data_IF_519601756699
#
_entry.id   IF_519601756699
#
_cell.length_a   1.000
_cell.length_b   1.000
_cell.length_c   1.000
_cell.angle_alpha   90.00
_cell.angle_beta   90.00
_cell.angle_gamma   90.00
#
_symmetry.space_group_name_H-M   'P 1'
#
loop_
_entity.id
_entity.type
_entity.pdbx_description
1 polymer ?
#
# COMPACT_ATOMS: atom_id res chain seq x y z
N UNK A 1 -24.96 27.11 -4.61
CA UNK A 1 -23.36 26.55 -4.18
C UNK A 1 -23.27 27.48 -3.47
N UNK A 2 -22.94 27.06 -1.82
CA UNK A 2 -22.80 28.15 -0.67
C UNK A 2 -21.26 28.43 -1.35
N UNK A 3 -20.65 30.05 -1.03
CA UNK A 3 -19.46 29.93 -1.13
C UNK A 3 -18.37 29.06 -0.33
N UNK A 4 -16.86 29.08 -1.08
CA UNK A 4 -16.28 27.99 -0.16
C UNK A 4 -15.87 29.24 1.05
N UNK A 5 -16.20 28.63 2.17
CA UNK A 5 -15.52 28.86 3.62
C UNK A 5 -14.60 28.34 3.53
N UNK A 6 -13.13 29.38 3.40
CA UNK A 6 -11.98 29.31 4.34
C UNK A 6 -11.04 30.50 3.57
N UNK A 7 -10.03 31.02 4.15
CA UNK A 7 -9.12 31.53 4.03
C UNK A 7 -8.06 30.72 3.47
N UNK A 8 -7.35 31.19 1.68
CA UNK A 8 -6.62 30.61 0.89
C UNK A 8 -4.90 31.22 1.85
N UNK A 9 -4.08 30.37 1.20
CA UNK A 9 -2.94 30.13 2.34
C UNK A 9 -1.83 30.31 1.30
N UNK A 10 -1.73 32.24 1.30
CA UNK A 10 -0.68 32.66 0.30
C UNK A 10 0.59 32.15 0.25
N UNK A 11 1.14 32.48 -0.64
CA UNK A 11 2.74 32.16 -1.44
C UNK A 11 2.65 30.44 -1.09
N UNK A 12 2.00 29.69 -1.00
CA UNK A 12 2.04 28.13 -0.45
C UNK A 12 1.77 27.12 -1.62
N UNK A 13 2.59 26.81 -1.89
CA UNK A 13 2.07 25.82 -3.03
C UNK A 13 2.55 23.99 -2.55
N UNK A 14 1.94 23.52 -2.50
CA UNK A 14 2.19 21.68 -2.34
C UNK A 14 1.52 20.61 -3.45
N UNK A 15 2.74 19.96 -3.86
CA UNK A 15 2.67 19.06 -4.51
C UNK A 15 2.34 17.31 -3.95
N UNK A 16 1.52 17.06 -4.87
CA UNK A 16 1.18 15.45 -4.18
C UNK A 16 1.33 14.55 -5.77
N UNK A 17 2.46 13.66 -5.64
CA UNK A 17 2.69 12.58 -6.52
C UNK A 17 2.22 11.11 -6.99
N UNK A 18 1.66 10.64 -7.82
CA UNK A 18 1.10 9.77 -7.70
C UNK A 18 1.29 9.06 -9.50
N UNK A 19 1.09 8.07 -9.81
CA UNK A 19 1.14 7.55 -10.33
C UNK A 19 -0.31 6.86 -11.37
N UNK A 20 -0.64 7.28 -12.21
CA UNK A 20 -2.00 6.65 -13.34
C UNK A 20 -0.81 5.89 -14.78
N UNK A 21 -2.39 5.34 -15.60
CA UNK A 21 -1.29 4.24 -16.06
C UNK A 21 -2.12 2.99 -16.70
N UNK A 22 -2.04 1.97 -17.45
CA UNK A 22 -2.46 0.67 -17.67
C UNK A 22 -1.54 -0.04 -17.71
N UNK A 23 -2.06 -1.32 -17.18
CA UNK A 23 -1.14 -2.34 -17.08
C UNK A 23 -1.97 -3.87 -18.21
N UNK A 24 -1.38 -4.31 -19.11
CA UNK A 24 -2.06 -5.30 -19.76
C UNK A 24 -1.24 -6.41 -20.23
N UNK A 25 -2.22 -7.83 -20.61
CA UNK A 25 -1.67 -8.61 -20.76
C UNK A 25 -2.34 -9.63 -21.63
N UNK A 26 -1.84 -10.19 -22.47
CA UNK A 26 -2.22 -11.10 -23.53
C UNK A 26 -3.04 -12.42 -22.98
N UNK A 27 -4.32 -12.79 -23.51
CA UNK A 27 -4.80 -14.40 -23.03
C UNK A 27 -3.89 -15.24 -23.29
N UNK A 28 -3.73 -16.39 -22.24
CA UNK A 28 -2.85 -17.23 -22.12
C UNK A 28 -3.41 -18.34 -21.52
N UNK A 29 -3.71 -19.39 -21.94
CA UNK A 29 -4.00 -21.06 -21.23
C UNK A 29 -3.22 -21.16 -19.86
N UNK A 30 -2.11 -20.35 -19.50
CA UNK A 30 -0.95 -21.10 -18.90
C UNK A 30 -1.12 -19.87 -17.63
N UNK A 31 -1.02 -18.34 -18.39
CA UNK A 31 -0.92 -17.92 -17.17
C UNK A 31 -1.91 -16.53 -17.06
N UNK A 32 -2.45 -16.16 -18.11
CA UNK A 32 -3.66 -15.42 -17.96
C UNK A 32 -4.90 -15.90 -18.78
N UNK A 33 -5.40 -16.62 -18.65
CA UNK A 33 -6.66 -17.50 -19.17
C UNK A 33 -7.77 -17.07 -19.64
N UNK A 34 -8.30 -17.03 -20.51
CA UNK A 34 -9.27 -16.01 -20.79
C UNK A 34 -11.19 -16.37 -19.88
N UNK A 35 -11.78 -15.52 -19.00
CA UNK A 35 -12.51 -16.14 -18.34
C UNK A 35 -14.01 -16.19 -19.27
N UNK A 36 -14.52 -17.33 -18.70
CA UNK A 36 -16.01 -17.47 -19.75
C UNK A 36 -17.06 -16.41 -19.56
N UNK A 37 -17.50 -16.24 -21.01
CA UNK A 37 -18.56 -15.39 -21.64
C UNK A 37 -17.26 -13.98 -21.51
N UNK A 38 -16.67 -13.98 -21.84
CA UNK A 38 -15.71 -12.81 -22.56
C UNK A 38 -15.79 -13.07 -24.22
N UNK A 39 -16.29 -12.19 -24.91
CA UNK A 39 -16.38 -11.85 -26.40
C UNK A 39 -15.31 -13.04 -27.07
N UNK A 40 -15.37 -13.51 -28.08
CA UNK A 40 -14.05 -14.24 -28.59
C UNK A 40 -13.39 -12.96 -29.28
N UNK A 41 -13.39 -12.15 -29.75
CA UNK A 41 -12.58 -11.18 -30.32
C UNK A 41 -11.60 -10.12 -29.29
N UNK A 42 -12.25 -10.75 -28.05
CA UNK A 42 -11.07 -10.08 -27.02
C UNK A 42 -9.63 -10.60 -26.46
N UNK A 43 -9.00 -10.28 -26.86
CA UNK A 43 -7.16 -10.42 -26.56
C UNK A 43 -6.49 -10.86 -25.61
N UNK A 44 -6.77 -9.62 -24.80
CA UNK A 44 -6.07 -9.16 -23.43
C UNK A 44 -6.83 -8.46 -22.66
N UNK A 45 -6.53 -8.81 -21.65
CA UNK A 45 -7.00 -8.71 -20.26
C UNK A 45 -6.13 -7.20 -19.83
N UNK A 46 -6.78 -5.62 -19.24
CA UNK A 46 -5.99 -4.79 -18.96
C UNK A 46 -6.47 -3.82 -17.41
N UNK A 47 -5.99 -3.38 -17.04
CA UNK A 47 -6.15 -2.99 -15.90
C UNK A 47 -6.09 -1.49 -15.91
N UNK A 48 -7.12 -0.09 -16.00
CA UNK A 48 -6.33 0.99 -15.67
C UNK A 48 -6.62 1.45 -14.39
N UNK A 49 -5.58 2.15 -13.62
CA UNK A 49 -5.10 2.79 -12.22
C UNK A 49 -5.17 3.99 -12.56
N UNK A 50 -5.13 4.64 -11.29
CA UNK A 50 -4.50 5.62 -10.49
C UNK A 50 -4.28 5.31 -9.06
N UNK A 51 -2.88 5.67 -8.43
CA UNK A 51 -2.12 5.19 -7.13
C UNK A 51 -1.29 5.94 -6.96
N UNK A 52 -1.30 6.00 -5.42
CA UNK A 52 0.16 7.08 -4.83
C UNK A 52 1.12 6.31 -5.30
N UNK A 53 2.42 6.57 -5.01
CA UNK A 53 3.51 6.10 -5.11
C UNK A 53 3.73 5.19 -3.77
N UNK A 54 4.64 4.06 -4.31
CA UNK A 54 4.85 3.28 -2.97
C UNK A 54 3.44 2.80 -2.38
N UNK A 55 2.04 2.97 -2.75
CA UNK A 55 1.00 2.56 -2.29
C UNK A 55 0.53 3.42 -1.20
N UNK A 56 1.53 4.40 -0.65
CA UNK A 56 0.63 5.89 -0.39
C UNK A 56 -0.64 5.96 -0.25
N UNK A 57 -1.35 6.31 0.67
CA UNK A 57 -3.01 6.58 0.73
C UNK A 57 -3.04 8.01 -0.05
N UNK A 58 -3.76 8.38 -1.00
CA UNK A 58 -3.94 9.50 -1.99
C UNK A 58 -5.68 9.48 -2.19
N UNK A 59 -6.22 9.24 -0.96
CA UNK A 59 -7.89 9.37 -0.52
C UNK A 59 -8.00 10.48 0.09
N UNK A 60 -7.17 10.89 0.94
CA UNK A 60 -7.59 12.16 1.71
C UNK A 60 -7.38 13.22 0.90
N UNK A 61 -7.26 13.28 -0.25
CA UNK A 61 -7.04 15.00 -1.22
C UNK A 61 -7.61 14.61 -3.10
N UNK A 62 -8.09 13.03 -3.19
CA UNK A 62 -8.52 12.81 -4.29
C UNK A 62 -9.69 12.28 -3.73
N UNK A 63 -11.02 12.37 -4.21
CA UNK A 63 -12.31 11.60 -3.52
C UNK A 63 -12.72 10.40 -4.45
N UNK A 64 -12.39 10.66 -5.98
CA UNK A 64 -12.90 10.21 -6.75
C UNK A 64 -12.67 10.16 -7.95
N UNK A 65 -12.84 9.31 -8.98
CA UNK A 65 -12.18 8.79 -10.26
C UNK A 65 -13.20 8.45 -11.44
N UNK A 66 -13.39 9.19 -12.28
CA UNK A 66 -13.86 8.73 -13.27
C UNK A 66 -13.23 8.62 -14.98
N UNK A 67 -13.44 7.25 -15.56
CA UNK A 67 -13.23 6.81 -16.44
C UNK A 67 -13.90 7.17 -17.23
N UNK A 68 -13.52 7.74 -18.33
CA UNK A 68 -14.31 7.37 -19.73
C UNK A 68 -13.22 6.55 -20.91
N UNK A 69 -13.67 5.09 -21.11
CA UNK A 69 -13.24 4.54 -21.63
C UNK A 69 -13.90 4.78 -23.07
N UNK A 70 -13.87 3.57 -23.76
CA UNK A 70 -14.14 3.80 -25.88
C UNK A 70 -15.62 3.36 -25.94
N UNK A 71 -16.62 4.24 -26.10
CA UNK A 71 -17.74 3.81 -26.14
C UNK A 71 -18.41 2.61 -26.92
N UNK A 72 -17.67 1.58 -27.26
CA UNK A 72 -18.23 0.34 -27.59
C UNK A 72 -18.32 -0.63 -26.11
N UNK A 73 -17.60 -0.02 -25.44
CA UNK A 73 -17.70 -0.74 -24.05
C UNK A 73 -18.74 -0.53 -23.02
N UNK A 74 -19.46 -1.67 -22.71
CA UNK A 74 -20.60 -1.61 -21.70
C UNK A 74 -20.53 -0.34 -20.56
N UNK A 75 -21.01 0.91 -20.53
CA UNK A 75 -20.93 1.56 -19.47
C UNK A 75 -19.56 2.07 -19.40
N UNK A 76 -19.49 2.42 -20.63
CA UNK A 76 -18.01 3.25 -20.99
C UNK A 76 -17.54 4.59 -19.91
N UNK A 77 -18.23 5.19 -19.05
CA UNK A 77 -18.46 6.26 -17.93
C UNK A 77 -18.42 5.40 -16.80
N UNK A 78 -17.56 5.37 -16.07
CA UNK A 78 -17.60 4.64 -14.51
C UNK A 78 -16.85 5.70 -13.65
N UNK A 79 -17.52 5.56 -12.34
CA UNK A 79 -17.28 6.33 -11.26
C UNK A 79 -16.20 5.28 -10.11
N UNK A 80 -14.99 5.64 -9.89
CA UNK A 80 -14.58 4.93 -9.00
C UNK A 80 -14.34 6.06 -7.44
N UNK A 81 -15.11 5.83 -6.75
CA UNK A 81 -14.88 6.54 -5.48
C UNK A 81 -13.65 5.54 -4.79
N UNK A 82 -12.91 6.44 -3.80
CA UNK A 82 -12.23 6.85 -2.99
C UNK A 82 -12.32 5.26 -2.16
N UNK A 83 -11.13 4.15 -1.64
CA UNK A 83 -11.13 3.63 -0.99
C UNK A 83 -9.97 3.61 -0.41
N UNK A 84 -10.16 3.80 1.45
CA UNK A 84 -8.37 3.33 1.80
C UNK A 84 -7.46 2.36 1.81
N UNK A 85 -6.47 2.39 1.22
CA UNK A 85 -5.18 1.53 0.74
C UNK A 85 -6.00 0.74 -0.50
N UNK A 86 -6.81 1.51 -1.02
CA UNK A 86 -6.84 0.70 -2.88
C UNK A 86 -7.09 1.79 -3.66
N UNK A 87 -6.26 1.04 -5.11
CA UNK A 87 -6.03 2.00 -6.14
C UNK A 87 -7.55 2.27 -6.58
N UNK A 88 -7.63 3.21 -7.25
CA UNK A 88 -8.64 3.88 -8.02
C UNK A 88 -8.54 2.94 -9.75
N UNK A 89 -8.94 1.87 -9.51
CA UNK A 89 -8.46 0.85 -11.12
C UNK A 89 -10.00 0.41 -11.50
N UNK A 90 -9.92 -0.26 -12.65
CA UNK A 90 -11.66 -0.76 -13.65
C UNK A 90 -10.37 -1.63 -13.69
N UNK A 91 -11.20 -2.88 -14.20
CA UNK A 91 -10.50 -4.11 -14.91
C UNK A 91 -11.15 -4.01 -16.32
N UNK A 92 -10.75 -4.40 -17.14
CA UNK A 92 -11.65 -5.10 -18.49
C UNK A 92 -10.59 -5.97 -19.35
N UNK A 93 -11.57 -6.27 -20.82
CA UNK A 93 -11.08 -6.77 -21.47
C UNK A 93 -11.40 -6.15 -22.74
N UNK A 94 -10.50 -6.70 -24.07
CA UNK A 94 -10.69 -6.21 -25.15
C UNK A 94 -9.32 -6.16 -26.06
N UNK A 95 -9.34 -5.91 -26.98
CA UNK A 95 -8.56 -6.17 -28.52
C UNK A 95 -8.12 -4.95 -28.84
N UNK A 96 -8.87 -3.39 -28.82
CA UNK A 96 -8.04 -2.12 -29.56
C UNK A 96 -7.17 -1.75 -28.30
N UNK A 97 -6.16 -0.65 -28.84
CA UNK A 97 -5.65 0.55 -28.03
C UNK A 97 -6.26 1.94 -28.19
N UNK A 98 -7.03 2.33 -27.46
CA UNK A 98 -7.59 3.75 -27.21
C UNK A 98 -7.37 4.74 -26.19
N UNK A 99 -7.89 6.19 -26.66
CA UNK A 99 -7.00 6.84 -25.19
C UNK A 99 -8.60 6.87 -24.06
N UNK A 100 -7.80 6.73 -22.97
CA UNK A 100 -9.05 6.78 -21.79
C UNK A 100 -8.63 8.18 -20.98
N UNK A 101 -10.16 8.56 -21.25
CA UNK A 101 -10.06 9.97 -20.28
C UNK A 101 -10.15 9.60 -18.99
N UNK A 102 -9.35 10.39 -17.95
CA UNK A 102 -9.77 10.13 -16.30
C UNK A 102 -9.68 11.55 -15.88
N UNK A 103 -10.90 11.86 -15.23
CA UNK A 103 -11.51 13.18 -14.27
C UNK A 103 -11.58 12.68 -13.19
N UNK A 104 -10.19 13.22 -12.26
CA UNK A 104 -9.99 13.46 -10.52
C UNK A 104 -11.35 14.42 -10.22
N UNK A 105 -11.65 13.72 -9.41
CA UNK A 105 -12.65 14.95 -8.35
C UNK A 105 -12.03 14.96 -7.18
N UNK A 106 -11.79 16.23 -6.44
CA UNK A 106 -11.12 16.18 -5.65
C UNK A 106 -12.04 16.36 -3.86
N UNK A 107 -11.00 15.98 -2.94
CA UNK A 107 -12.31 16.35 -1.40
C UNK A 107 -12.84 17.73 -1.53
N UNK A 108 -14.26 17.64 -0.55
CA UNK A 108 -14.75 19.33 -0.70
C UNK A 108 -13.83 20.04 -0.55
N UNK A 109 -13.21 19.97 0.81
CA UNK A 109 -12.14 20.85 1.81
C UNK A 109 -11.47 21.72 0.72
N UNK A 110 -11.00 20.74 -0.66
CA UNK A 110 -10.05 21.72 -1.95
C UNK A 110 -10.54 22.39 -2.55
N UNK A 111 -12.35 22.64 -2.25
CA UNK A 111 -12.72 23.70 -3.34
C UNK A 111 -12.25 23.51 -5.10
N UNK A 112 -11.14 22.96 -5.27
CA UNK A 112 -10.53 22.88 -6.51
C UNK A 112 -11.60 21.83 -7.76
N UNK A 113 -11.14 22.66 -8.55
CA UNK A 113 -11.68 22.29 -10.23
C UNK A 113 -11.34 20.58 -10.26
N UNK A 114 -11.77 20.00 -10.66
CA UNK A 114 -12.12 18.28 -11.09
C UNK A 114 -10.76 18.69 -12.10
N UNK A 115 -10.20 17.81 -12.04
CA UNK A 115 -8.41 18.27 -13.09
C UNK A 115 -8.95 16.26 -14.34
N UNK A 116 -8.48 16.45 -15.51
CA UNK A 116 -8.66 16.12 -16.27
C UNK A 116 -7.21 15.24 -17.07
N UNK A 117 -6.89 13.97 -17.19
CA UNK A 117 -5.62 13.15 -17.30
C UNK A 117 -6.49 12.51 -19.13
N UNK A 118 -5.46 12.04 -19.94
CA UNK A 118 -5.45 11.30 -20.95
C UNK A 118 -4.27 10.35 -21.04
N UNK A 119 -4.56 8.87 -21.16
CA UNK A 119 -4.02 8.27 -21.23
C UNK A 119 -4.30 7.25 -22.24
N UNK A 120 -3.51 6.92 -23.16
CA UNK A 120 -3.38 6.05 -24.45
C UNK A 120 -3.20 4.64 -24.18
N UNK A 121 -4.25 3.36 -23.78
CA UNK A 121 -4.37 2.25 -23.40
C UNK A 121 -3.11 1.62 -24.42
N UNK A 122 -2.09 0.99 -23.92
CA UNK A 122 -0.91 -0.39 -24.77
C UNK A 122 -1.44 -1.64 -24.45
N UNK A 123 -1.43 -2.33 -25.35
CA UNK A 123 -1.78 -3.55 -25.24
C UNK A 123 -0.43 -4.82 -25.99
N UNK A 124 0.25 -3.54 -26.61
CA UNK A 124 1.48 -4.35 -27.45
C UNK A 124 2.27 -3.47 -26.95
N UNK A 125 3.78 -4.35 -26.43
CA UNK A 125 5.20 -3.80 -26.84
C UNK A 125 5.28 -2.25 -27.30
N UNK A 126 5.72 -1.51 -26.38
CA UNK A 126 5.99 -0.37 -26.94
C UNK A 126 7.22 0.26 -26.94
N UNK A 127 7.80 1.04 -26.85
CA UNK A 127 9.51 0.95 -26.82
C UNK A 127 10.14 2.34 -28.01
N UNK A 128 11.02 2.75 -27.60
CA UNK A 128 11.72 3.30 -28.54
C UNK A 128 13.09 2.53 -29.28
N UNK A 129 12.97 1.57 -28.41
CA UNK A 129 13.96 0.61 -28.67
C UNK A 129 13.52 -0.52 -28.73
N UNK A 130 14.11 -1.79 -29.55
CA UNK A 130 14.04 -3.32 -29.82
C UNK A 130 13.75 -4.48 -27.97
N UNK A 131 15.57 -3.65 -27.22
CA UNK A 131 15.16 -3.90 -26.17
C UNK A 131 14.63 -3.53 -25.18
N UNK A 132 13.60 -2.44 -25.07
CA UNK A 132 12.46 -2.12 -24.06
C UNK A 132 11.18 -3.16 -25.06
N UNK A 133 11.01 -3.22 -26.01
CA UNK A 133 9.81 -4.08 -26.42
C UNK A 133 10.24 -5.71 -25.92
N UNK A 134 10.69 -5.87 -25.95
CA UNK A 134 11.58 -7.37 -25.95
C UNK A 134 11.79 -7.85 -24.18
N UNK A 135 11.89 -6.49 -23.66
CA UNK A 135 11.95 -7.10 -22.12
C UNK A 135 10.39 -7.20 -21.51
N UNK A 136 9.47 -6.33 -22.62
CA UNK A 136 7.72 -6.46 -22.13
C UNK A 136 7.54 -7.90 -22.54
N UNK A 137 7.77 -8.27 -23.65
CA UNK A 137 7.85 -9.73 -24.33
C UNK A 137 8.06 -10.76 -23.26
N UNK A 138 9.50 -10.17 -22.88
CA UNK A 138 9.95 -11.93 -21.66
C UNK A 138 9.18 -11.29 -20.24
N UNK A 139 8.54 -10.74 -20.17
CA UNK A 139 7.92 -10.53 -18.74
C UNK A 139 6.53 -11.18 -18.98
N UNK A 140 6.17 -12.26 -19.37
CA UNK A 140 4.82 -12.97 -19.57
C UNK A 140 3.82 -12.21 -20.77
N UNK A 141 4.73 -11.22 -21.27
CA UNK A 141 4.11 -10.47 -22.34
C UNK A 141 3.00 -9.63 -21.10
N UNK A 142 3.18 -9.08 -20.47
CA UNK A 142 2.88 -7.97 -19.77
C UNK A 142 3.34 -6.83 -20.04
N UNK A 143 2.35 -5.30 -20.80
CA UNK A 143 2.89 -3.95 -20.97
C UNK A 143 2.06 -3.56 -19.89
N UNK A 144 3.65 -2.46 -19.51
CA UNK A 144 2.93 -1.74 -18.39
C UNK A 144 3.48 -0.44 -19.22
N UNK A 145 2.08 0.57 -19.27
CA UNK A 145 1.79 2.18 -19.32
C UNK A 145 2.02 3.00 -18.59
N UNK A 146 2.79 2.78 -17.60
CA UNK A 146 2.66 4.05 -16.32
C UNK A 146 3.15 5.32 -16.60
N UNK A 147 2.45 6.13 -15.60
CA UNK A 147 2.72 7.72 -16.17
C UNK A 147 3.09 8.25 -14.91
N UNK A 148 4.50 8.89 -14.19
CA UNK A 148 4.76 9.98 -13.25
C UNK A 148 3.77 10.80 -13.34
N UNK A 149 3.16 11.17 -12.36
CA UNK A 149 2.79 13.06 -12.10
C UNK A 149 2.03 13.38 -11.11
N UNK A 150 2.47 14.98 -10.62
CA UNK A 150 2.73 15.52 -9.80
C UNK A 150 1.30 16.61 -9.75
N UNK A 151 0.03 16.11 -8.60
CA UNK A 151 -0.71 16.76 -8.66
C UNK A 151 -0.10 18.24 -7.91
N UNK A 152 0.11 19.19 -8.09
CA UNK A 152 -0.16 20.90 -7.52
C UNK A 152 -1.21 21.52 -7.31
N UNK A 153 -1.18 21.98 -6.40
CA UNK A 153 -2.28 22.92 -5.04
C UNK A 153 -1.64 23.82 -4.94
N UNK A 154 -2.27 25.44 -5.77
CA UNK A 154 -1.87 26.03 -5.70
C UNK A 154 -2.29 27.08 -4.75
N UNK A 155 -1.77 27.83 -3.07
CA UNK A 155 -2.71 28.51 -2.17
C UNK A 155 -3.69 27.98 -1.64
N UNK A 156 -3.40 26.54 -1.11
CA UNK A 156 -4.76 25.81 -0.79
C UNK A 156 -5.81 26.35 -0.12
N UNK A 157 -6.79 26.09 -0.11
CA UNK A 157 -7.65 26.55 1.58
C UNK A 157 -7.05 26.05 2.62
N UNK A 158 -7.02 26.81 4.00
CA UNK A 158 -6.32 26.93 5.40
C UNK A 158 -7.34 25.18 5.56
N UNK A 159 -8.53 24.81 5.54
CA UNK A 159 -8.40 23.32 6.40
C UNK A 159 -8.20 22.54 5.02
N UNK A 160 -8.05 22.29 3.80
CA UNK A 160 -7.33 21.23 3.01
C UNK A 160 -5.72 21.23 2.97
N UNK A 161 -5.37 22.43 3.39
CA UNK A 161 -3.77 22.72 3.48
C UNK A 161 -3.23 21.94 4.86
N UNK A 162 -4.30 21.39 6.09
CA UNK A 162 -4.20 20.78 7.03
C UNK A 162 -3.92 19.19 6.91
N UNK A 163 -5.12 18.77 5.77
CA UNK A 163 -5.30 17.70 5.41
C UNK A 163 -4.03 16.98 4.55
N UNK A 164 -3.80 18.03 3.65
CA UNK A 164 -2.37 17.67 3.02
C UNK A 164 -1.45 17.51 3.47
N UNK A 165 -0.85 18.34 4.85
CA UNK A 165 0.33 17.92 5.68
C UNK A 165 -0.18 16.85 6.33
N UNK A 166 -1.35 16.15 6.64
CA UNK A 166 -1.40 15.57 7.65
C UNK A 166 -1.48 14.06 7.18
N UNK A 167 -2.33 13.85 6.20
CA UNK A 167 -2.43 13.07 5.13
C UNK A 167 -1.20 11.83 4.40
N UNK A 168 0.12 12.82 4.35
CA UNK A 168 0.92 11.91 3.59
C UNK A 168 1.67 10.83 4.04
N UNK A 169 1.00 10.06 4.92
CA UNK A 169 2.05 9.36 5.76
C UNK A 169 1.90 7.90 5.19
N UNK A 170 3.04 7.39 4.53
CA UNK A 170 3.76 6.10 4.40
C UNK A 170 2.77 5.44 5.63
N UNK A 171 2.21 3.56 4.63
CA UNK A 171 1.62 2.37 5.77
C UNK A 171 2.46 2.31 7.01
N UNK A 172 4.23 2.32 7.04
CA UNK A 172 4.64 2.18 8.06
C UNK A 172 4.65 3.54 9.05
N UNK A 173 4.73 4.46 8.86
CA UNK A 173 4.34 5.57 9.63
C UNK A 173 3.13 5.80 10.87
N UNK A 174 2.07 4.57 10.54
CA UNK A 174 0.52 5.11 11.06
C UNK A 174 1.07 4.44 12.57
N UNK A 175 2.10 3.34 12.82
CA UNK A 175 1.97 2.63 13.65
C UNK A 175 2.63 3.58 15.06
N UNK A 176 3.15 4.71 14.78
CA UNK A 176 4.14 5.87 15.53
C UNK A 176 3.66 6.98 16.56
N UNK A 177 1.98 6.90 16.32
CA UNK A 177 1.22 7.84 16.99
C UNK A 177 0.02 6.93 18.14
N UNK A 178 0.35 5.87 18.47
CA UNK A 178 -0.18 5.70 19.70
C UNK A 178 0.36 4.94 21.14
N UNK A 179 1.63 5.97 21.16
CA UNK A 179 2.68 5.70 22.60
C UNK A 179 3.11 7.50 22.91
N UNK A 180 2.13 8.10 22.97
CA UNK A 180 3.03 8.76 24.12
C UNK A 180 1.24 9.35 24.91
N UNK A 181 1.31 9.12 26.22
CA UNK A 181 0.65 9.59 27.14
C UNK A 181 0.56 9.06 28.78
N UNK A 182 1.91 9.07 29.04
CA UNK A 182 1.91 8.03 30.26
C UNK A 182 2.99 9.21 31.38
N UNK A 183 2.60 10.59 31.64
CA UNK A 183 3.67 10.88 32.88
C UNK A 183 2.80 10.75 33.69
N UNK A 184 3.38 10.45 34.49
CA UNK A 184 2.15 11.08 36.59
C UNK A 184 2.41 12.21 36.89
N UNK A 185 2.01 12.84 37.57
CA UNK A 185 1.52 13.88 38.28
C UNK A 185 0.76 14.20 39.60
N UNK A 186 0.91 13.38 40.54
CA UNK A 186 0.35 13.36 42.07
C UNK A 186 0.90 14.93 43.27
N UNK A 187 -0.81 15.38 42.99
CA UNK A 187 0.12 16.58 43.78
C UNK A 187 -1.45 17.68 43.74
N UNK A 188 -2.39 17.45 44.66
CA UNK A 188 -3.06 18.49 45.76
C UNK A 188 -4.13 18.96 45.24
N UNK A 189 -5.08 19.41 45.62
CA UNK A 189 -5.93 20.55 46.46
C UNK A 189 -6.89 21.55 45.72
N UNK A 190 -8.13 21.28 45.71
CA UNK A 190 -9.45 21.81 45.78
C UNK A 190 -9.62 23.37 45.02
N UNK A 191 -10.30 23.52 44.86
CA UNK A 191 -11.42 24.19 45.46
C UNK A 191 -12.87 23.81 45.88
N UNK A 192 -13.39 24.22 47.34
CA UNK A 192 -14.53 24.44 48.03
C UNK A 192 -15.79 25.26 47.48
N UNK A 193 -16.83 25.61 47.61
CA UNK A 193 -17.90 26.59 48.16
C UNK A 193 -18.97 26.64 46.85
N UNK A 194 -20.20 26.38 46.54
CA UNK A 194 -21.16 26.37 47.57
C UNK A 194 -22.62 26.30 46.83
N UNK A 195 -23.51 25.54 47.82
CA UNK A 195 -25.38 26.00 47.79
C UNK A 195 -25.66 26.13 46.52
N UNK A 196 -26.91 25.49 45.78
CA UNK A 196 -28.31 25.23 45.95
C UNK A 196 -28.80 26.21 46.56
N UNK A 197 -30.58 26.33 46.31
CA UNK A 197 -31.40 24.95 45.66
C UNK A 197 -32.34 25.43 44.58
N UNK A 198 -33.41 24.04 44.38
CA UNK A 198 -34.35 24.19 43.73
C UNK A 198 -34.49 23.30 43.45
N UNK A 199 -35.78 22.50 44.41
CA UNK A 199 -36.30 21.07 43.98
C UNK A 199 -37.74 20.96 43.33
N UNK A 200 -37.83 20.21 43.14
CA UNK A 200 -39.61 19.27 43.24
C UNK A 200 -39.35 18.02 42.19
N UNK A 201 -38.99 16.83 42.73
CA UNK A 201 -39.55 15.38 42.84
C UNK A 201 -40.65 15.38 42.25
N UNK A 202 -40.99 14.02 41.65
CA UNK A 202 -41.09 13.10 42.14
C UNK A 202 -42.84 11.97 41.00
N UNK A 203 -43.24 11.09 40.55
CA UNK A 203 -42.68 9.78 40.96
C UNK A 203 -42.91 8.71 39.47
N UNK A 204 -42.04 7.45 39.47
CA UNK A 204 -41.80 6.75 40.53
C UNK A 204 -41.88 5.37 39.66
N UNK A 205 -41.82 3.92 40.46
CA UNK A 205 -41.60 2.48 40.48
C UNK A 205 -41.08 1.87 39.18
N UNK A 206 -39.71 1.21 39.43
CA UNK A 206 -39.98 -0.27 39.96
C UNK A 206 -40.25 -1.33 39.62
N UNK A 207 -39.84 -2.37 38.86
CA UNK A 207 -38.38 -2.99 39.36
C UNK A 207 -39.08 -4.70 38.60
N UNK A 208 -37.60 -5.32 38.34
CA UNK A 208 -36.95 -6.78 38.29
C UNK A 208 -37.34 -7.03 36.99
N UNK A 209 -35.71 -7.70 36.50
CA UNK A 209 -34.75 -8.60 37.12
C UNK A 209 -35.11 -9.83 36.87
N UNK A 210 -34.10 -10.49 36.04
CA UNK A 210 -34.15 -11.70 36.24
C UNK A 210 -32.30 -12.40 35.45
N UNK A 211 -31.89 -13.14 35.95
CA UNK A 211 -30.25 -13.49 35.53
C UNK A 211 -30.30 -14.74 34.21
N UNK A 212 -28.71 -14.69 34.02
CA UNK A 212 -28.39 -16.08 33.52
C UNK A 212 -28.79 -17.22 32.98
N UNK A 213 -28.35 -17.56 32.40
CA UNK A 213 -27.73 -19.28 32.09
C UNK A 213 -28.20 -19.74 30.91
N UNK A 214 -27.03 -19.73 30.35
CA UNK A 214 -26.35 -21.55 29.59
C UNK A 214 -27.74 -22.39 28.80
N UNK A 215 -27.62 -21.93 27.59
CA UNK A 215 -28.39 -23.27 26.60
C UNK A 215 -27.27 -24.55 26.48
N UNK A 216 -27.92 -25.69 27.48
CA UNK A 216 -27.39 -26.82 27.09
C UNK A 216 -28.04 -28.18 25.84
N UNK A 217 -27.24 -28.31 24.98
CA UNK A 217 -28.03 -29.07 24.08
C UNK A 217 -28.21 -30.44 24.34
N UNK A 218 -28.97 -30.94 24.20
CA UNK A 218 -29.46 -32.93 24.93
C UNK A 218 -28.78 -33.39 23.67
N UNK A 219 -27.75 -34.75 24.46
CA UNK A 219 -27.86 -35.61 22.99
C UNK A 219 -28.29 -37.27 24.20
N UNK A 220 -29.05 -37.71 23.93
CA UNK A 220 -29.60 -39.07 23.90
C UNK A 220 -28.80 -39.97 23.93
N UNK A 221 -28.70 -40.94 24.83
CA UNK A 221 -28.03 -42.02 25.17
C UNK A 221 -28.43 -42.84 24.23
N UNK A 222 -27.38 -43.96 24.10
CA UNK A 222 -27.72 -45.54 23.37
C UNK A 222 -26.31 -46.50 24.02
N UNK A 223 -27.03 -47.49 24.67
CA UNK A 223 -25.79 -48.48 25.54
C UNK A 223 -24.99 -49.26 24.51
N UNK A 224 -23.93 -49.77 24.94
CA UNK A 224 -23.25 -50.62 25.40
C UNK A 224 -21.79 -50.89 24.93
N UNK A 225 -21.20 -52.26 25.87
CA UNK A 225 -19.62 -52.00 25.41
C UNK A 225 -18.72 -51.97 26.58
N UNK A 226 -18.68 -52.95 27.27
CA UNK A 226 -17.52 -52.96 28.77
C UNK A 226 -16.03 -53.64 27.48
N UNK A 227 -15.17 -52.23 28.24
CA UNK A 227 -14.22 -53.85 28.30
C UNK A 227 -13.10 -52.48 29.13
N UNK A 228 -12.35 -52.99 30.50
CA UNK A 228 -11.98 -52.19 31.64
C UNK A 228 -10.23 -52.64 31.31
N UNK A 229 -9.30 -51.42 31.08
CA UNK A 229 -8.27 -51.64 31.66
C UNK A 229 -7.83 -50.16 32.30
N UNK A 230 -7.43 -50.30 33.61
CA UNK A 230 -6.39 -49.42 34.46
C UNK A 230 -5.64 -49.03 33.68
N UNK A 231 -4.89 -47.44 33.70
CA UNK A 231 -4.03 -47.45 33.51
C UNK A 231 -3.87 -45.43 34.19
N UNK A 232 -2.39 -45.58 35.20
CA UNK A 232 -2.61 -44.10 35.53
C UNK A 232 -2.02 -42.94 35.12
N UNK A 233 -2.76 -42.19 35.35
CA UNK A 233 -2.49 -40.66 34.17
C UNK A 233 -1.12 -39.98 35.31
N UNK A 234 -0.44 -39.93 34.09
CA UNK A 234 1.35 -39.24 34.92
C UNK A 234 0.69 -37.69 33.93
N UNK A 235 1.33 -36.94 35.06
CA UNK A 235 1.15 -35.46 34.58
C UNK A 235 1.98 -35.03 33.29
N UNK A 236 1.05 -34.36 32.68
CA UNK A 236 1.37 -34.15 31.23
C UNK A 236 2.68 -33.22 30.78
N UNK A 237 3.90 -33.95 30.60
CA UNK A 237 5.34 -33.05 30.75
C UNK A 237 5.61 -32.25 29.18
N UNK A 238 5.24 -30.71 29.10
CA UNK A 238 5.69 -30.15 27.86
C UNK A 238 6.92 -30.42 27.13
N UNK A 239 7.41 -31.10 26.40
CA UNK A 239 8.60 -31.42 25.71
C UNK A 239 8.40 -29.89 25.16
N UNK A 240 10.20 -29.52 25.41
CA UNK A 240 10.73 -28.45 25.05
C UNK A 240 11.40 -28.95 23.88
N UNK A 241 11.35 -28.42 22.98
CA UNK A 241 12.57 -29.00 21.53
C UNK A 241 13.73 -28.26 22.13
N UNK A 242 14.98 -29.18 21.81
CA UNK A 242 16.01 -28.87 22.23
C UNK A 242 16.30 -27.34 20.81
N UNK A 243 17.06 -26.17 22.36
CA UNK A 243 16.60 -24.90 21.23
C UNK A 243 15.69 -24.04 22.13
N UNK A 244 15.10 -24.42 23.04
CA UNK A 244 14.76 -23.99 24.23
C UNK A 244 13.16 -23.08 23.59
N UNK A 245 12.51 -23.01 22.09
CA UNK A 245 11.48 -22.27 22.20
C UNK A 245 9.81 -23.47 21.82
N UNK A 246 9.03 -23.12 22.44
CA UNK A 246 7.76 -23.90 21.94
C UNK A 246 7.49 -23.87 20.53
N UNK A 247 6.53 -25.01 20.21
CA UNK A 247 5.73 -25.17 18.55
C UNK A 247 5.59 -24.40 18.23
N UNK A 248 4.64 -23.49 19.16
CA UNK A 248 3.77 -22.08 18.88
C UNK A 248 4.12 -20.74 19.18
N UNK A 249 5.36 -20.67 18.76
CA UNK A 249 6.14 -19.14 19.97
C UNK A 249 6.90 -18.92 18.11
N UNK A 250 6.71 -17.40 17.76
CA UNK A 250 7.26 -16.49 16.89
C UNK A 250 8.96 -16.32 16.89
N UNK A 251 9.17 -17.23 17.55
CA UNK A 251 10.67 -17.03 17.81
C UNK A 251 11.47 -17.70 16.39
N UNK A 252 12.44 -16.86 15.91
CA UNK A 252 13.18 -17.31 14.82
C UNK A 252 14.75 -18.60 15.51
N UNK A 253 14.35 -19.55 15.40
CA UNK A 253 15.39 -20.41 15.71
C UNK A 253 16.77 -20.36 15.38
N UNK A 254 17.87 -20.16 16.86
CA UNK A 254 19.23 -20.15 16.43
C UNK A 254 20.30 -20.63 15.52
N UNK A 255 20.00 -21.52 15.41
CA UNK A 255 20.85 -22.68 14.58
C UNK A 255 20.08 -23.24 13.33
N UNK A 256 20.84 -23.70 12.35
CA UNK A 256 19.92 -23.94 10.93
C UNK A 256 19.42 -25.44 11.56
N UNK A 257 18.04 -25.88 10.68
CA UNK A 257 17.78 -27.24 10.87
C UNK A 257 17.47 -27.49 8.97
N UNK A 258 17.74 -28.92 8.74
CA UNK A 258 16.79 -29.56 7.75
C UNK A 258 15.58 -29.28 7.36
N UNK A 259 15.25 -28.41 6.30
CA UNK A 259 13.83 -28.09 6.12
C UNK A 259 13.33 -27.25 6.35
N UNK A 260 14.03 -26.00 7.47
CA UNK A 260 14.02 -24.64 7.95
C UNK A 260 15.14 -23.97 7.77
N UNK A 261 15.13 -22.93 6.57
CA UNK A 261 16.06 -22.43 5.77
C UNK A 261 16.20 -20.62 6.59
N UNK A 262 15.53 -20.32 7.79
CA UNK A 262 15.27 -19.27 8.15
C UNK A 262 15.89 -19.69 9.89
N UNK A 263 17.03 -19.27 9.98
CA UNK A 263 17.42 -19.51 11.28
C UNK A 263 18.30 -17.83 11.68
N UNK A 264 18.70 -17.31 12.55
CA UNK A 264 19.58 -16.60 13.13
C UNK A 264 21.16 -16.84 12.44
N UNK A 265 21.81 -18.11 12.76
CA UNK A 265 22.91 -18.51 11.71
C UNK A 265 22.63 -18.09 10.25
N UNK A 266 21.74 -18.52 9.45
CA UNK A 266 21.37 -18.12 7.92
C UNK A 266 21.15 -16.89 7.84
N UNK A 267 20.86 -15.83 8.80
CA UNK A 267 20.83 -14.40 8.49
C UNK A 267 21.98 -14.08 8.55
N UNK A 268 23.12 -14.38 9.84
CA UNK A 268 24.06 -13.98 9.70
C UNK A 268 25.12 -14.09 8.74
N UNK A 269 25.07 -15.25 7.91
CA UNK A 269 25.52 -15.32 6.79
C UNK A 269 25.69 -15.08 5.68
N UNK A 270 23.98 -14.56 5.80
CA UNK A 270 23.49 -13.62 4.08
C UNK A 270 23.99 -12.46 4.63
N UNK A 271 24.01 -11.87 6.28
CA UNK A 271 24.82 -10.50 6.36
C UNK A 271 26.22 -10.58 6.16
N UNK A 272 27.34 -11.23 5.93
CA UNK A 272 28.21 -10.79 5.97
C UNK A 272 28.12 -11.14 4.54
N UNK A 273 27.71 -11.90 3.47
CA UNK A 273 27.83 -12.03 2.01
C UNK A 273 27.52 -10.72 1.48
N UNK A 274 26.61 -10.11 2.03
CA UNK A 274 25.86 -9.00 1.56
C UNK A 274 27.49 -7.78 1.88
N UNK A 275 28.10 -7.84 3.26
CA UNK A 275 29.37 -6.76 3.62
C UNK A 275 30.19 -7.32 2.63
N UNK A 276 30.52 -7.90 2.70
CA UNK A 276 31.44 -8.61 1.21
C UNK A 276 31.29 -8.15 -0.24
N UNK A 277 29.98 -7.94 -0.59
CA UNK A 277 29.17 -7.83 -1.89
C UNK A 277 29.58 -6.29 -1.92
N UNK A 278 29.29 -5.26 -0.66
CA UNK A 278 29.22 -3.90 -0.83
C UNK A 278 30.78 -3.84 -0.58
N UNK A 279 31.87 -4.14 0.20
CA UNK A 279 33.11 -3.53 -0.64
C UNK A 279 33.70 -4.15 -1.70
N UNK A 280 33.00 -4.93 -2.52
CA UNK A 280 33.53 -5.43 -3.90
C UNK A 280 32.91 -4.02 -4.56
N UNK A 281 31.88 -3.58 -4.39
CA UNK A 281 31.42 -2.57 -4.85
C UNK A 281 31.70 -1.05 -4.45
N UNK A 282 32.01 -1.23 -3.71
CA UNK A 282 33.06 0.38 -3.36
C UNK A 282 34.37 0.48 -3.75
N UNK A 283 35.08 -0.97 -4.01
CA UNK A 283 36.58 -1.04 -4.83
C UNK A 283 35.77 -0.80 -6.44
N UNK A 284 35.29 -1.39 -7.12
CA UNK A 284 34.61 -0.87 -8.45
C UNK A 284 34.56 0.09 -8.81
N UNK A 285 33.95 1.23 -7.34
CA UNK A 285 33.78 2.47 -7.82
C UNK A 285 34.55 3.20 -8.11
N UNK A 286 35.75 2.58 -7.06
CA UNK A 286 37.40 3.44 -6.83
C UNK A 286 37.56 3.43 -8.06
N UNK A 287 37.72 2.42 -8.89
CA UNK A 287 38.58 1.87 -10.24
C UNK A 287 37.66 2.68 -10.92
N UNK A 288 36.27 2.60 -11.39
CA UNK A 288 35.58 3.29 -12.36
C UNK A 288 35.76 4.98 -12.15
N UNK A 289 35.99 5.50 -10.72
CA UNK A 289 36.11 6.86 -11.00
C UNK A 289 37.61 6.88 -10.98
N UNK A 290 39.06 6.29 -11.04
CA UNK A 290 40.48 6.68 -11.17
C UNK A 290 40.55 6.47 -12.62
N UNK A 291 39.02 5.42 -13.57
CA UNK A 291 39.60 5.77 -15.09
C UNK A 291 38.59 6.62 -15.91
N UNK A 292 37.75 7.52 -14.94
CA UNK A 292 37.11 8.14 -15.61
C UNK A 292 38.12 9.49 -15.34
N UNK A 293 38.84 10.07 -14.19
CA UNK A 293 40.06 11.30 -13.93
C UNK A 293 41.10 11.03 -14.71
N UNK A 294 41.53 9.86 -15.77
CA UNK A 294 42.48 9.41 -16.44
C UNK A 294 41.90 10.24 -17.89
N UNK A 295 40.76 9.27 -18.07
CA UNK A 295 39.75 9.84 -19.91
C UNK A 295 39.86 11.32 -19.82
N UNK A 296 39.61 12.15 -18.42
CA UNK A 296 38.76 13.23 -18.06
C UNK A 296 40.61 14.56 -18.68
N UNK A 297 41.70 13.92 -17.86
CA UNK A 297 42.69 14.58 -18.09
C UNK A 297 42.99 14.16 -19.70
N UNK A 298 42.79 13.04 -20.26
CA UNK A 298 43.59 12.71 -21.78
C UNK A 298 42.32 13.41 -22.49
N UNK A 299 41.17 13.93 -22.52
CA UNK A 299 40.06 14.56 -23.43
C UNK A 299 40.22 16.55 -23.10
N UNK A 300 40.84 16.55 -22.07
CA UNK A 300 41.60 17.91 -21.78
C UNK A 300 42.65 18.02 -22.29
N UNK A 301 44.02 17.10 -22.50
CA UNK A 301 44.94 17.39 -22.99
C UNK A 301 44.43 17.60 -25.05
N UNK A 302 43.89 16.41 -25.18
CA UNK A 302 43.68 16.83 -26.28
C UNK A 302 42.56 17.54 -27.32
N UNK A 303 42.05 18.43 -25.88
CA UNK A 303 41.43 19.58 -26.64
C UNK A 303 42.41 21.07 -26.36
N UNK A 304 43.19 21.18 -26.11
CA UNK A 304 44.45 21.78 -25.86
C UNK A 304 45.14 21.75 -27.46
N UNK A 305 45.21 20.77 -27.50
CA UNK A 305 46.02 20.22 -29.03
C UNK A 305 44.96 20.65 -30.01
N UNK A 306 43.74 20.20 -30.22
CA UNK A 306 42.77 20.70 -30.85
C UNK A 306 42.87 21.61 -31.46
N UNK A 307 42.61 23.00 -29.68
CA UNK A 307 43.01 24.42 -30.07
C UNK A 307 44.28 24.84 -30.59
N UNK A 308 45.43 24.51 -30.49
CA UNK A 308 46.61 24.78 -31.07
C UNK A 308 46.49 24.42 -32.62
N UNK A 309 45.99 23.51 -33.29
CA UNK A 309 45.93 23.33 -34.38
C UNK A 309 44.82 23.74 -35.18
N UNK A 310 44.07 24.65 -34.51
CA UNK A 310 43.44 25.39 -35.46
C UNK A 310 43.29 27.28 -35.10
#
# INVERSE_FOLDING_TARGET
MAPPTGKRVKGVQIFRPFVYGTTARPFDEKTNPKPPGIPDDHTHSWTVFIKGIDDVDITYWLRRVQFKLHESIPNHVRMVEGVKGQPFQIHETGWGEFEITMKLYYVPESSEKPQTLYHHLRLHPFGRTEEEKEAMRLNGGEVISWVYEEQIFNEPYEPFYDILISGALPPSASTLKDGSGGGGGSGAATPTSANTPGASSSKGGNKKGHERSHSRASVSTSKDGKNNNESKEEPFVIQKSEGGVLERSAMIPLVNRPGQPFSRETEQLEIQKLKEAKLKVDEMKKQMMEELEKKQKRLEALRVESAKAA
#
